data_IF_681067558477
#
_entry.id   IF_681067558477
#
_cell.length_a   1.000
_cell.length_b   1.000
_cell.length_c   1.000
_cell.angle_alpha   90.00
_cell.angle_beta   90.00
_cell.angle_gamma   90.00
#
_symmetry.space_group_name_H-M   'P 1'
#
loop_
_entity.id
_entity.type
_entity.pdbx_description
1 polymer ?
#
# COMPACT_ATOMS: atom_id res chain seq x y z
N UNK A 1 -1.93 -3.91 -21.31
CA UNK A 1 -1.97 -3.19 -20.02
C UNK A 1 -0.62 -3.69 -19.49
N UNK A 2 -0.14 -2.17 -19.43
CA UNK A 2 1.33 -2.03 -19.08
C UNK A 2 1.50 -2.55 -17.11
N UNK A 3 1.33 -3.61 -16.92
CA UNK A 3 1.51 -4.32 -15.72
C UNK A 3 2.65 -3.92 -15.15
N UNK A 4 2.75 -2.66 -14.26
CA UNK A 4 4.19 -2.27 -13.44
C UNK A 4 4.61 -3.66 -12.69
N UNK A 5 5.64 -4.20 -12.29
CA UNK A 5 6.46 -5.34 -11.30
C UNK A 5 5.41 -4.75 -9.85
N UNK A 6 4.08 -4.77 -9.42
CA UNK A 6 4.05 -4.63 -8.06
C UNK A 6 4.68 -5.27 -7.20
N UNK A 7 4.98 -4.75 -5.65
CA UNK A 7 6.31 -5.10 -4.66
C UNK A 7 5.11 -5.42 -3.83
N UNK A 8 5.07 -6.56 -3.25
CA UNK A 8 4.86 -6.98 -2.53
C UNK A 8 5.29 -6.59 -1.06
N UNK A 9 4.22 -6.34 0.22
CA UNK A 9 4.66 -6.35 1.40
C UNK A 9 6.46 -7.07 1.81
N UNK A 10 5.65 -8.05 1.80
CA UNK A 10 6.46 -9.79 1.93
C UNK A 10 8.04 -9.68 1.46
N UNK A 11 7.82 -9.11 0.10
CA UNK A 11 8.99 -9.14 -1.05
C UNK A 11 10.07 -7.62 0.07
N UNK A 12 9.63 -6.33 0.77
CA UNK A 12 10.28 -5.37 1.32
C UNK A 12 10.79 -6.44 2.08
N UNK A 13 9.66 -6.92 2.99
CA UNK A 13 10.16 -7.88 4.55
C UNK A 13 11.25 -8.46 4.12
N UNK A 14 11.44 -9.45 3.10
CA UNK A 14 12.55 -10.28 2.47
C UNK A 14 13.83 -9.53 1.89
N UNK A 15 13.42 -8.44 2.10
CA UNK A 15 14.44 -7.35 1.34
C UNK A 15 14.86 -7.68 -0.05
N UNK A 16 13.75 -7.97 -0.90
CA UNK A 16 13.81 -8.08 -2.30
C UNK A 16 13.59 -6.92 -2.89
N UNK A 17 12.76 -6.04 -2.28
CA UNK A 17 12.28 -4.51 -2.85
C UNK A 17 12.32 -3.44 -1.94
N UNK A 18 13.09 -2.33 -2.14
CA UNK A 18 12.77 -1.19 -1.44
C UNK A 18 11.67 -0.42 -1.38
N UNK A 19 10.37 -0.95 -1.94
CA UNK A 19 9.01 0.03 -1.82
C UNK A 19 7.80 -1.16 -2.20
N UNK A 20 6.96 -0.86 -1.36
CA UNK A 20 5.76 -1.59 -1.00
C UNK A 20 4.30 -0.95 -2.07
N UNK A 21 3.82 -1.84 -3.18
CA UNK A 21 3.10 -1.48 -4.05
C UNK A 21 1.63 -0.91 -3.02
N UNK A 22 0.69 -0.11 -3.70
CA UNK A 22 0.32 0.14 -2.78
C UNK A 22 -1.59 0.66 -4.06
N UNK A 23 -2.35 0.62 -3.66
CA UNK A 23 -3.60 0.93 -4.70
C UNK A 23 -4.43 1.87 -4.01
N UNK A 24 -5.11 2.87 -4.80
CA UNK A 24 -5.56 4.19 -3.82
C UNK A 24 -6.23 5.18 -5.15
N UNK A 25 -7.44 5.79 -4.74
CA UNK A 25 -8.65 6.07 -5.49
C UNK A 25 -7.97 7.38 -6.01
N UNK A 26 -8.20 7.23 -7.58
CA UNK A 26 -7.70 8.59 -8.13
C UNK A 26 -8.09 9.50 -8.42
N UNK A 27 -9.70 9.64 -7.48
CA UNK A 27 -10.32 11.22 -7.48
C UNK A 27 -9.79 11.91 -5.67
N UNK A 28 -9.36 11.05 -5.04
CA UNK A 28 -8.53 11.63 -3.76
C UNK A 28 -7.84 13.22 -3.87
N UNK A 29 -7.34 13.28 -5.42
CA UNK A 29 -6.07 14.23 -5.93
C UNK A 29 -4.52 13.36 -5.60
N UNK A 30 -4.70 11.75 -5.18
CA UNK A 30 -3.37 11.19 -4.95
C UNK A 30 -2.54 11.07 -6.47
N UNK A 31 -1.95 11.76 -6.42
CA UNK A 31 -0.90 10.77 -7.66
C UNK A 31 -0.33 9.47 -8.13
N UNK A 32 -0.14 9.05 -8.76
CA UNK A 32 0.41 8.02 -9.49
C UNK A 32 1.60 8.16 -8.75
N UNK A 33 2.62 7.11 -8.07
CA UNK A 33 3.89 7.44 -7.45
C UNK A 33 4.06 8.03 -6.12
N UNK A 34 2.80 8.55 -6.15
CA UNK A 34 2.78 9.15 -4.33
C UNK A 34 3.65 8.31 -3.43
N UNK A 35 4.29 8.68 -2.47
CA UNK A 35 4.77 8.05 -1.21
C UNK A 35 4.21 8.64 -0.19
N UNK A 36 3.52 7.14 0.62
CA UNK A 36 2.90 7.04 1.73
C UNK A 36 3.61 6.74 3.43
N UNK A 37 3.10 7.02 3.92
CA UNK A 37 3.77 6.23 5.46
C UNK A 37 2.84 5.93 6.30
N UNK A 38 2.86 4.86 6.82
CA UNK A 38 1.92 3.82 7.30
C UNK A 38 2.50 3.10 8.69
N UNK A 39 1.88 4.22 10.16
CA UNK A 39 3.00 3.73 11.03
C UNK A 39 2.60 3.19 12.43
N UNK A 40 1.11 2.09 11.73
CA UNK A 40 0.59 1.41 11.73
C UNK A 40 1.19 -0.30 11.71
N UNK A 41 2.03 -0.53 10.34
CA UNK A 41 2.58 -1.56 9.66
C UNK A 41 4.27 -1.26 10.13
N UNK A 42 4.63 0.23 10.06
CA UNK A 42 5.96 0.16 10.92
C UNK A 42 6.09 -0.32 12.17
N UNK A 43 5.37 -0.16 12.54
CA UNK A 43 5.68 0.05 14.61
C UNK A 43 5.29 -1.76 14.33
N UNK A 44 4.61 -2.26 13.67
CA UNK A 44 4.23 -3.89 13.36
C UNK A 44 5.52 -4.76 13.36
N UNK A 45 6.09 -3.81 12.05
CA UNK A 45 7.71 -4.91 11.19
C UNK A 45 8.83 -3.98 11.77
N UNK A 46 8.82 -3.20 12.98
CA UNK A 46 9.91 -2.55 13.49
C UNK A 46 10.53 -1.92 12.21
N UNK A 47 10.12 -1.26 11.13
CA UNK A 47 11.19 -1.35 10.09
C UNK A 47 10.09 0.47 9.48
N UNK A 48 11.01 1.19 8.84
CA UNK A 48 10.26 2.31 7.94
C UNK A 48 9.99 1.26 6.71
N UNK A 49 8.83 1.63 6.44
CA UNK A 49 8.20 0.52 4.82
C UNK A 49 7.91 1.74 3.88
N UNK A 50 8.70 1.99 2.81
CA UNK A 50 7.77 3.01 1.89
C UNK A 50 7.15 2.25 1.11
N UNK A 51 5.53 2.54 1.37
CA UNK A 51 4.44 2.61 0.39
C UNK A 51 4.41 3.64 -0.91
N UNK A 52 4.17 3.06 -2.11
CA UNK A 52 4.32 3.83 -3.40
C UNK A 52 3.01 3.33 -3.83
N UNK A 53 2.01 4.52 -3.95
CA UNK A 53 1.03 4.63 -4.68
C UNK A 53 1.02 4.55 -6.39
N UNK A 54 1.04 2.83 -7.02
CA UNK A 54 1.27 2.60 -8.00
C UNK A 54 0.43 1.86 -9.14
N UNK A 55 -1.12 1.79 -8.74
CA UNK A 55 -2.44 1.51 -9.02
C UNK A 55 -3.04 2.70 -8.60
N UNK A 56 -4.22 2.87 -9.61
CA UNK A 56 -5.02 4.43 -9.17
C UNK A 56 -6.56 3.67 -10.11
N UNK A 57 -6.68 2.51 -10.32
CA UNK A 57 -7.76 2.01 -11.24
C UNK A 57 -8.79 1.93 -10.82
N UNK A 58 -10.34 1.97 -11.09
CA UNK A 58 -11.66 2.31 -11.10
C UNK A 58 -12.07 1.07 -10.22
N UNK A 59 -11.30 0.48 -9.71
CA UNK A 59 -11.83 -0.24 -8.45
C UNK A 59 -11.50 0.22 -7.31
N UNK A 60 -11.15 1.25 -7.17
CA UNK A 60 -11.08 2.14 -6.04
C UNK A 60 -12.15 3.52 -5.67
N UNK A 61 -12.64 3.01 -7.40
CA UNK A 61 -13.57 4.65 -7.19
C UNK A 61 -14.63 5.18 -5.91
N UNK A 62 -14.38 6.33 -5.57
CA UNK A 62 -15.27 6.58 -4.64
C UNK A 62 -15.29 6.50 -3.24
N UNK A 63 -13.87 6.15 -2.99
CA UNK A 63 -13.48 5.50 -1.65
C UNK A 63 -12.04 6.33 -1.04
N UNK A 64 -11.72 7.31 -2.07
CA UNK A 64 -10.75 8.93 -1.42
C UNK A 64 -9.67 8.30 -0.86
N UNK A 65 -9.65 8.89 0.80
CA UNK A 65 -8.63 8.31 1.38
C UNK A 65 -9.08 6.98 2.62
N UNK A 66 -10.71 6.92 2.53
CA UNK A 66 -11.30 5.62 3.45
C UNK A 66 -10.22 4.58 3.24
N UNK A 67 -9.90 3.93 1.83
CA UNK A 67 -9.47 2.53 1.90
C UNK A 67 -8.15 2.70 0.34
N UNK A 68 -7.37 1.87 1.36
CA UNK A 68 -5.98 1.59 0.96
C UNK A 68 -5.94 0.11 0.29
N UNK A 69 -5.36 -0.13 -0.69
CA UNK A 69 -5.01 -1.85 -0.71
C UNK A 69 -3.27 -2.10 -1.07
N UNK A 70 -3.14 -2.54 0.05
CA UNK A 70 -1.41 -3.11 0.10
C UNK A 70 -1.73 -4.71 -0.83
N UNK A 71 0.10 -4.46 -1.39
CA UNK A 71 0.19 -5.23 -2.28
C UNK A 71 1.12 -6.46 -1.47
N UNK A 72 -0.04 -7.81 -1.30
CA UNK A 72 0.24 -8.67 -0.55
C UNK A 72 1.03 -9.91 -1.03
N UNK A 73 1.78 -10.81 -1.11
CA UNK A 73 2.16 -11.75 -1.18
C UNK A 73 1.15 -13.01 -1.69
N UNK A 74 -0.04 -13.15 -0.73
CA UNK A 74 -1.17 -14.48 -1.19
C UNK A 74 -2.17 -13.69 0.07
N UNK A 75 -3.29 -14.69 -0.06
CA UNK A 75 -4.65 -14.88 0.64
C UNK A 75 -4.20 -14.68 2.17
N UNK A 76 -3.78 -15.80 2.73
CA UNK A 76 -2.94 -15.60 3.86
C UNK A 76 -2.79 -14.42 4.70
N UNK A 77 -2.14 -13.71 4.15
CA UNK A 77 -1.16 -12.19 4.23
C UNK A 77 -2.02 -11.29 4.17
N UNK A 78 -3.29 -11.41 3.66
CA UNK A 78 -4.58 -10.17 3.49
C UNK A 78 -5.19 -10.48 4.57
N UNK A 79 -5.12 -11.36 5.57
CA UNK A 79 -6.12 -11.92 6.48
C UNK A 79 -5.84 -10.78 7.98
N UNK A 80 -4.18 -10.46 7.79
CA UNK A 80 -3.50 -9.74 8.88
C UNK A 80 -4.56 -8.43 9.25
N UNK A 81 -4.42 -8.29 10.57
CA UNK A 81 -5.09 -7.77 11.00
C UNK A 81 -5.11 -6.20 11.41
N UNK A 82 -3.83 -5.79 11.49
CA UNK A 82 -3.33 -4.55 10.90
C UNK A 82 -3.09 -4.02 9.23
N UNK A 83 -3.35 -4.85 8.47
CA UNK A 83 -3.46 -4.81 6.91
C UNK A 83 -4.90 -4.27 6.92
N UNK A 84 -5.87 -5.29 7.62
CA UNK A 84 -7.12 -4.63 7.35
C UNK A 84 -8.13 -3.98 8.55
N UNK A 85 -6.92 -2.91 9.47
CA UNK A 85 -7.82 -2.14 10.51
C UNK A 85 -7.46 -0.80 10.40
N UNK A 86 -7.67 0.30 10.93
CA UNK A 86 -7.86 1.02 10.82
C UNK A 86 -6.61 1.55 10.59
N UNK A 87 -6.10 2.57 9.18
CA UNK A 87 -4.55 2.91 8.67
C UNK A 87 -4.67 4.32 8.88
N UNK A 88 -3.21 4.73 9.50
CA UNK A 88 -3.42 6.38 9.47
C UNK A 88 -2.45 7.00 8.06
N UNK A 89 -2.90 7.05 6.87
CA UNK A 89 -2.17 7.83 6.00
C UNK A 89 -1.24 9.16 6.44
N UNK A 90 -0.15 9.11 5.81
CA UNK A 90 0.99 10.12 6.17
C UNK A 90 1.74 10.38 4.90
N UNK A 91 1.02 11.85 4.21
CA UNK A 91 1.22 12.25 2.70
C UNK A 91 2.30 13.04 3.37
N UNK A 92 3.72 13.19 2.88
CA UNK A 92 5.35 13.87 2.87
C UNK A 92 4.77 15.31 2.02
#
# INVERSE_FOLDING_TARGET
MRGHPLHTLQDFLDGKTSEVSVAMDNRAGIAYGTRICIPELNRKYHKVINFRVVDTGSAFYGKGHSRIDICVRNQAASYDSTINGHLTLVFP
#
